data_IF_335326864422
#
_entry.id   IF_335326864422
#
_cell.length_a   1.000
_cell.length_b   1.000
_cell.length_c   1.000
_cell.angle_alpha   90.00
_cell.angle_beta   90.00
_cell.angle_gamma   90.00
#
_symmetry.space_group_name_H-M   'P 1'
#
loop_
_entity.id
_entity.type
_entity.pdbx_description
1 polymer ?
#
# COMPACT_ATOMS: atom_id res chain seq x y z
N UNK A 1 -11.67 -0.39 -24.51
CA UNK A 1 -11.34 0.15 -23.54
C UNK A 1 -12.55 0.60 -22.57
N UNK A 2 -12.83 0.06 -21.46
CA UNK A 2 -13.79 0.45 -20.06
C UNK A 2 -13.46 1.27 -19.07
N UNK A 3 -14.10 2.28 -19.22
CA UNK A 3 -13.92 3.01 -17.55
C UNK A 3 -15.14 2.59 -16.70
N UNK A 4 -14.40 2.54 -15.07
CA UNK A 4 -15.29 1.61 -14.23
C UNK A 4 -14.89 3.09 -13.45
N UNK A 5 -15.92 3.93 -12.98
CA UNK A 5 -16.34 4.93 -12.13
C UNK A 5 -15.87 4.49 -10.49
N UNK A 6 -15.12 5.25 -9.93
CA UNK A 6 -14.67 5.12 -8.50
C UNK A 6 -15.11 6.51 -7.28
N UNK A 7 -14.65 7.46 -8.61
CA UNK A 7 -14.88 8.82 -7.70
C UNK A 7 -15.50 9.67 -8.41
N UNK A 8 -15.90 10.91 -8.37
CA UNK A 8 -15.90 12.33 -9.18
C UNK A 8 -14.87 12.43 -10.03
N UNK A 9 -14.89 12.62 -11.32
CA UNK A 9 -13.57 12.56 -12.39
C UNK A 9 -12.97 11.64 -12.21
N UNK A 10 -13.03 10.48 -11.74
CA UNK A 10 -11.66 9.57 -11.06
C UNK A 10 -11.99 8.30 -11.94
N UNK A 11 -12.09 7.75 -12.89
CA UNK A 11 -12.40 6.30 -13.01
C UNK A 11 -11.12 5.42 -12.76
N UNK A 12 -11.11 4.32 -13.04
CA UNK A 12 -9.97 3.47 -13.56
C UNK A 12 -10.23 3.08 -14.63
N UNK A 13 -9.35 2.25 -15.27
CA UNK A 13 -9.47 1.96 -17.03
C UNK A 13 -9.35 0.63 -16.82
N UNK A 14 -9.74 -0.03 -17.68
CA UNK A 14 -10.51 -1.66 -18.04
C UNK A 14 -10.51 -1.46 -19.19
N UNK A 15 -9.22 -3.11 -19.95
CA UNK A 15 -9.22 -3.67 -21.20
C UNK A 15 -8.91 -4.76 -21.01
N UNK A 16 -9.84 -5.62 -21.55
CA UNK A 16 -9.64 -7.20 -22.25
C UNK A 16 -9.42 -7.97 -23.68
N UNK A 17 -9.04 -8.72 -23.83
CA UNK A 17 -8.56 -9.45 -25.09
C UNK A 17 -9.01 -10.92 -25.12
N UNK A 18 -10.35 -11.71 -25.44
CA UNK A 18 -11.25 -13.04 -25.45
C UNK A 18 -11.93 -13.19 -24.19
N UNK A 19 -11.99 -14.28 -23.53
CA UNK A 19 -12.57 -14.63 -22.50
C UNK A 19 -11.27 -14.53 -20.63
N UNK A 20 -11.58 -13.29 -20.19
CA UNK A 20 -10.74 -12.77 -19.50
C UNK A 20 -10.07 -14.08 -18.39
N UNK A 21 -8.93 -14.26 -18.02
CA UNK A 21 -8.32 -15.14 -17.20
C UNK A 21 -7.36 -14.71 -16.38
N UNK A 22 -6.84 -13.69 -16.84
CA UNK A 22 -5.63 -13.24 -16.28
C UNK A 22 -5.98 -11.83 -16.04
N UNK A 23 -5.45 -10.68 -15.22
CA UNK A 23 -5.46 -9.54 -14.96
C UNK A 23 -4.28 -8.67 -14.45
N UNK A 24 -3.65 -8.12 -15.81
CA UNK A 24 -2.59 -6.99 -14.90
C UNK A 24 -2.93 -5.84 -14.11
N UNK A 25 -2.82 -5.47 -13.09
CA UNK A 25 -3.37 -4.16 -12.56
C UNK A 25 -2.12 -3.72 -11.79
N UNK A 26 -2.35 -2.22 -11.68
CA UNK A 26 -1.91 -1.16 -11.05
C UNK A 26 -2.30 -0.11 -10.90
N UNK A 27 -1.61 0.90 -10.31
CA UNK A 27 -2.87 2.34 -9.94
C UNK A 27 -2.16 3.39 -10.48
N UNK A 28 -2.88 4.17 -10.92
CA UNK A 28 -2.32 5.37 -12.00
C UNK A 28 -2.15 6.83 -10.99
N UNK A 29 -2.53 7.18 -9.89
CA UNK A 29 -2.59 8.28 -9.19
C UNK A 29 -1.22 8.03 -8.40
N UNK A 30 -0.53 9.30 -8.09
CA UNK A 30 0.97 9.49 -7.54
C UNK A 30 0.77 10.57 -6.03
N UNK A 31 1.95 10.34 -5.19
CA UNK A 31 1.55 11.46 -4.10
C UNK A 31 2.67 12.94 -4.57
N UNK A 32 2.18 13.60 -3.82
CA UNK A 32 2.64 14.61 -4.24
C UNK A 32 4.35 15.08 -3.02
N UNK A 33 5.20 15.49 -3.62
CA UNK A 33 5.10 16.73 -4.68
C UNK A 33 5.58 16.12 -6.34
N UNK A 34 5.32 17.02 -6.81
CA UNK A 34 5.18 16.34 -8.94
C UNK A 34 6.55 17.29 -9.15
N UNK A 35 7.60 16.25 -9.95
CA UNK A 35 8.67 17.36 -10.24
C UNK A 35 8.62 16.79 -11.83
N UNK A 36 9.85 17.36 -12.45
CA UNK A 36 9.61 16.76 -14.03
C UNK A 36 10.59 15.55 -13.99
N UNK A 37 9.78 14.71 -15.54
CA UNK A 37 10.41 13.44 -15.51
C UNK A 37 12.03 13.95 -16.55
N UNK A 38 13.23 13.06 -16.00
CA UNK A 38 14.53 12.92 -17.21
C UNK A 38 14.56 11.66 -17.15
N UNK A 39 15.67 11.45 -17.59
CA UNK A 39 16.40 9.70 -17.90
C UNK A 39 18.05 10.56 -17.84
N UNK A 40 18.65 9.69 -17.68
CA UNK A 40 20.00 9.13 -17.96
C UNK A 40 20.65 7.99 -18.72
N UNK A 41 21.41 7.05 -18.85
CA UNK A 41 21.45 6.01 -19.51
C UNK A 41 20.89 4.62 -18.93
N UNK A 42 21.06 5.27 -17.69
CA UNK A 42 20.34 3.65 -16.38
C UNK A 42 18.55 3.94 -15.94
N UNK A 43 18.96 4.98 -15.55
CA UNK A 43 17.39 4.99 -14.85
C UNK A 43 16.44 6.21 -16.04
N UNK A 44 15.16 6.26 -15.42
CA UNK A 44 13.85 7.34 -15.70
C UNK A 44 13.62 7.64 -14.27
N UNK A 45 13.86 9.45 -13.89
CA UNK A 45 13.51 9.54 -12.71
C UNK A 45 12.32 10.44 -13.16
N UNK A 46 11.81 10.47 -12.08
CA UNK A 46 10.43 11.57 -12.43
C UNK A 46 9.32 10.65 -11.14
N UNK A 47 7.93 11.54 -11.16
CA UNK A 47 7.02 11.54 -9.93
C UNK A 47 6.23 10.05 -10.96
N UNK A 48 6.09 8.52 -9.97
CA UNK A 48 5.25 7.93 -10.82
C UNK A 48 6.33 7.06 -11.45
N UNK A 49 7.90 7.12 -12.11
CA UNK A 49 8.32 6.55 -12.45
C UNK A 49 8.58 5.23 -12.00
N UNK A 50 8.68 5.00 -10.76
CA UNK A 50 8.63 3.75 -9.96
C UNK A 50 7.64 3.42 -9.53
N UNK A 51 6.62 4.48 -8.99
CA UNK A 51 5.34 4.36 -8.38
C UNK A 51 4.35 4.78 -8.94
N UNK A 52 3.33 4.37 -9.99
CA UNK A 52 3.98 3.20 -10.53
C UNK A 52 3.42 2.90 -12.24
N UNK A 53 3.82 4.50 -12.78
CA UNK A 53 3.41 4.41 -13.67
C UNK A 53 4.78 3.88 -14.84
N UNK A 54 5.76 3.16 -14.22
CA UNK A 54 6.66 2.71 -14.92
C UNK A 54 6.19 1.52 -15.48
N UNK A 55 5.65 0.75 -13.78
CA UNK A 55 4.64 -0.36 -14.42
C UNK A 55 3.85 -0.37 -15.14
N UNK A 56 2.80 -0.02 -15.17
CA UNK A 56 2.14 0.54 -16.17
C UNK A 56 2.30 0.85 -17.69
N UNK A 57 3.35 1.13 -17.94
CA UNK A 57 3.81 1.22 -19.07
C UNK A 57 4.44 -0.08 -19.59
N UNK A 58 5.39 -0.88 -18.41
CA UNK A 58 5.85 -2.37 -18.71
C UNK A 58 4.56 -3.21 -18.74
N UNK A 59 3.68 -3.51 -18.22
CA UNK A 59 2.41 -3.80 -18.50
C UNK A 59 1.86 -3.47 -19.44
N UNK A 60 1.57 -2.53 -20.32
CA UNK A 60 1.04 -2.18 -21.61
C UNK A 60 1.95 -2.90 -22.70
N UNK A 61 3.62 -2.65 -22.51
CA UNK A 61 4.80 -3.32 -23.45
C UNK A 61 4.36 -5.17 -23.32
N UNK A 62 4.44 -5.35 -22.15
CA UNK A 62 3.66 -7.11 -21.98
C UNK A 62 2.25 -7.52 -22.82
N UNK A 63 1.26 -6.65 -22.69
CA UNK A 63 0.27 -6.71 -23.55
C UNK A 63 0.57 -6.51 -25.22
N UNK A 64 1.17 -5.24 -25.80
CA UNK A 64 1.26 -5.64 -27.19
C UNK A 64 2.74 -6.77 -27.58
N UNK A 65 3.29 -7.06 -26.63
CA UNK A 65 3.99 -8.56 -26.75
C UNK A 65 3.38 -9.76 -26.86
N UNK A 66 2.30 -9.64 -25.50
CA UNK A 66 1.55 -11.01 -25.42
C UNK A 66 0.37 -11.09 -26.77
N UNK A 67 -0.15 -9.80 -27.04
CA UNK A 67 -0.85 -9.58 -28.32
C UNK A 67 -0.39 -9.83 -29.87
N UNK A 68 1.22 -9.72 -30.42
CA UNK A 68 1.75 -9.89 -31.22
C UNK A 68 2.33 -11.59 -31.21
N UNK A 69 2.35 -12.06 -29.92
CA UNK A 69 2.82 -13.25 -30.10
C UNK A 69 0.78 -14.36 -30.03
N UNK A 70 0.14 -13.63 -30.47
CA UNK A 70 -1.51 -14.36 -30.49
C UNK A 70 -1.76 -15.02 -29.64
N UNK A 71 -1.37 -14.44 -28.04
CA UNK A 71 -1.80 -14.69 -26.81
C UNK A 71 -2.81 -13.74 -26.54
N UNK A 72 -4.15 -14.48 -25.87
CA UNK A 72 -5.76 -13.47 -25.37
C UNK A 72 -5.92 -14.03 -23.85
N UNK A 73 -6.93 -13.92 -23.53
CA UNK A 73 -7.42 -14.13 -22.21
C UNK A 73 -7.00 -13.88 -21.55
N UNK A 74 -6.41 -12.25 -21.61
CA UNK A 74 -6.22 -11.65 -20.64
C UNK A 74 -6.62 -10.16 -20.07
N UNK A 75 -6.18 -9.50 -19.41
CA UNK A 75 -6.62 -7.90 -19.23
C UNK A 75 -5.83 -7.17 -18.57
N UNK A 76 -6.15 -5.41 -18.80
CA UNK A 76 -5.14 -4.75 -17.99
C UNK A 76 -6.18 -4.03 -17.31
N UNK A 77 -5.84 -3.68 -15.73
CA UNK A 77 -7.04 -3.03 -14.88
C UNK A 77 -5.91 -2.09 -14.28
N UNK A 78 -6.50 -0.23 -14.45
CA UNK A 78 -5.46 0.52 -13.83
C UNK A 78 -6.43 1.20 -13.12
N UNK A 79 -5.76 1.14 -11.61
CA UNK A 79 -7.24 1.84 -11.08
C UNK A 79 -6.51 3.07 -9.92
N UNK A 80 -7.39 3.84 -9.62
CA UNK A 80 -7.18 5.15 -8.90
C UNK A 80 -7.29 5.23 -7.64
N UNK A 81 -6.52 5.79 -6.84
CA UNK A 81 -6.82 6.07 -5.45
C UNK A 81 -5.96 5.47 -4.42
N UNK A 82 -5.15 4.86 -4.88
CA UNK A 82 -4.52 3.79 -4.25
C UNK A 82 -3.22 4.37 -3.44
N UNK A 83 -3.26 5.55 -3.37
CA UNK A 83 -2.15 6.23 -2.30
C UNK A 83 -2.77 6.69 -1.17
N UNK A 84 -4.32 6.96 -1.27
CA UNK A 84 -5.43 7.73 -0.28
C UNK A 84 -6.11 6.63 0.21
N UNK A 85 -6.93 5.91 -0.39
CA UNK A 85 -7.88 5.17 0.19
C UNK A 85 -8.61 4.40 -0.58
N UNK A 86 -7.76 4.18 -1.69
CA UNK A 86 -8.25 2.51 -2.80
C UNK A 86 -9.25 2.80 -3.02
N UNK A 87 -9.86 3.54 -3.85
CA UNK A 87 -11.16 4.01 -4.25
C UNK A 87 -11.63 3.19 -5.77
N UNK A 88 -10.46 3.00 -6.22
CA UNK A 88 -10.46 2.09 -7.66
C UNK A 88 -10.10 0.73 -7.22
N UNK A 89 -9.73 0.30 -6.19
CA UNK A 89 -9.74 -1.13 -6.17
C UNK A 89 -11.03 -1.42 -5.70
N UNK A 90 -11.95 -0.67 -4.71
CA UNK A 90 -13.15 -1.48 -4.24
C UNK A 90 -14.17 -0.75 -5.34
N UNK A 91 -14.17 -0.49 -6.03
CA UNK A 91 -14.98 0.13 -7.39
C UNK A 91 -14.98 -1.19 -8.20
N UNK A 92 -13.75 -1.82 -8.89
CA UNK A 92 -13.28 -2.80 -9.56
C UNK A 92 -14.15 -3.98 -8.64
N UNK A 93 -13.60 -4.25 -7.52
CA UNK A 93 -13.92 -5.37 -6.72
C UNK A 93 -15.55 -5.79 -6.45
N UNK A 94 -16.39 -4.65 -6.68
CA UNK A 94 -17.68 -4.44 -6.39
C UNK A 94 -18.50 -4.78 -8.60
N UNK A 95 -17.48 -5.19 -9.24
CA UNK A 95 -18.08 -5.07 -10.34
C UNK A 95 -17.05 -6.46 -11.12
N UNK A 96 -16.52 -7.70 -10.34
CA UNK A 96 -15.57 -8.90 -10.83
C UNK A 96 -16.31 -8.61 -12.29
N UNK A 97 -15.10 -9.68 -13.36
CA UNK A 97 -15.25 -9.87 -14.27
C UNK A 97 -14.65 -11.32 -14.72
N UNK A 98 -14.64 -12.23 -13.55
CA UNK A 98 -14.25 -13.62 -13.99
C UNK A 98 -12.84 -13.83 -14.17
N UNK A 99 -11.50 -12.72 -13.71
CA UNK A 99 -10.43 -13.17 -13.95
C UNK A 99 -10.19 -14.24 -12.43
N UNK A 100 -9.25 -14.98 -12.75
CA UNK A 100 -8.77 -16.43 -12.19
C UNK A 100 -7.67 -15.46 -11.42
N UNK A 101 -6.83 -14.99 -11.58
CA UNK A 101 -5.35 -14.64 -11.76
C UNK A 101 -5.33 -12.88 -11.97
N UNK A 102 -4.85 -12.56 -10.93
CA UNK A 102 -4.58 -10.86 -10.49
C UNK A 102 -2.97 -10.74 -10.14
N UNK A 103 -2.39 -10.09 -11.48
CA UNK A 103 -0.87 -10.08 -11.18
C UNK A 103 -0.87 -8.31 -10.63
N UNK A 104 -0.81 -8.46 -9.61
CA UNK A 104 -0.91 -6.71 -8.96
C UNK A 104 1.20 -6.45 -9.22
N UNK A 105 0.64 -4.66 -9.79
CA UNK A 105 2.15 -4.04 -9.94
C UNK A 105 2.52 -3.39 -8.70
N UNK A 106 3.83 -3.58 -8.02
CA UNK A 106 4.38 -2.85 -7.35
C UNK A 106 6.27 -2.63 -7.15
N UNK A 107 6.59 -1.76 -6.63
CA UNK A 107 7.86 -1.67 -6.74
C UNK A 107 8.54 -2.93 -5.85
N UNK A 108 8.96 -3.61 -6.40
CA UNK A 108 9.43 -4.95 -5.78
C UNK A 108 10.74 -5.58 -6.66
N UNK A 109 11.62 -4.71 -6.97
CA UNK A 109 12.75 -4.65 -7.37
C UNK A 109 12.62 -6.46 -8.59
N UNK A 110 11.43 -6.59 -9.69
CA UNK A 110 11.36 -7.58 -10.20
C UNK A 110 11.06 -9.24 -9.34
N UNK A 111 10.68 -8.82 -7.69
CA UNK A 111 10.63 -9.93 -7.39
C UNK A 111 9.68 -10.31 -6.66
N UNK A 112 9.10 -11.62 -6.74
CA UNK A 112 7.81 -11.58 -6.09
C UNK A 112 7.40 -12.02 -5.33
N UNK A 113 6.64 -11.01 -4.09
CA UNK A 113 6.06 -11.03 -3.32
C UNK A 113 5.21 -11.80 -2.84
N UNK A 114 5.83 -12.88 -1.59
CA UNK A 114 5.25 -14.01 -1.43
C UNK A 114 4.28 -13.44 -0.02
N UNK A 115 4.03 -12.21 0.65
CA UNK A 115 3.80 -12.13 1.26
C UNK A 115 3.67 -10.48 1.80
N UNK A 116 2.94 -9.60 2.05
CA UNK A 116 3.14 -8.11 2.30
C UNK A 116 2.44 -8.14 3.88
N UNK A 117 3.04 -7.11 4.62
CA UNK A 117 2.38 -6.68 6.12
C UNK A 117 1.43 -5.81 5.94
N UNK A 118 0.11 -5.83 7.03
CA UNK A 118 -1.08 -5.32 6.71
C UNK A 118 -0.50 -3.62 7.12
N UNK A 119 -1.40 -2.45 7.59
CA UNK A 119 -1.26 -1.25 8.08
C UNK A 119 -2.46 -0.99 8.70
N UNK A 120 -1.90 -0.48 10.01
CA UNK A 120 -2.56 -0.30 11.41
C UNK A 120 -2.41 1.24 11.97
N UNK A 121 -3.57 2.54 11.58
CA UNK A 121 -3.35 3.94 11.64
C UNK A 121 -4.15 4.16 12.59
N UNK A 122 -4.00 4.79 13.87
CA UNK A 122 -4.29 5.54 15.36
C UNK A 122 -4.30 7.01 15.11
N UNK A 123 -5.26 7.55 15.10
CA UNK A 123 -4.85 9.33 15.91
C UNK A 123 -5.44 8.90 17.48
N UNK A 124 -4.30 9.48 18.14
CA UNK A 124 -4.40 9.66 19.79
C UNK A 124 -4.43 10.96 20.16
N UNK A 125 -5.63 11.40 20.47
CA UNK A 125 -5.84 12.76 21.17
C UNK A 125 -6.55 12.86 23.03
N UNK A 126 -4.89 13.90 23.22
CA UNK A 126 -4.83 14.01 24.75
C UNK A 126 -5.59 15.45 25.08
N UNK A 127 -6.41 15.33 25.98
CA UNK A 127 -7.60 16.63 26.63
C UNK A 127 -7.12 17.02 27.81
N UNK A 128 -6.74 18.73 27.76
CA UNK A 128 -5.97 19.04 29.60
C UNK A 128 -6.75 19.99 29.61
N UNK A 129 -6.43 21.01 30.35
CA UNK A 129 -6.78 22.05 31.18
C UNK A 129 -5.93 23.07 31.07
N UNK A 130 -6.19 24.40 30.56
CA UNK A 130 -5.50 25.41 30.70
C UNK A 130 -5.07 26.30 31.96
N UNK A 131 -4.05 26.65 32.00
CA UNK A 131 -3.64 27.35 33.09
C UNK A 131 -2.11 28.23 33.17
N UNK A 132 -1.74 29.03 33.95
CA UNK A 132 -0.86 29.59 33.69
C UNK A 132 0.58 28.61 33.89
N UNK A 133 1.98 28.33 33.61
CA UNK A 133 2.77 27.26 33.45
C UNK A 133 3.01 27.33 34.99
N UNK A 134 3.11 28.75 35.38
CA UNK A 134 3.49 29.36 36.42
C UNK A 134 2.74 28.74 38.00
N UNK A 135 1.75 28.11 37.30
CA UNK A 135 0.67 27.28 38.24
C UNK A 135 0.35 26.30 38.08
N UNK A 136 1.03 24.91 37.66
CA UNK A 136 0.64 24.02 37.01
C UNK A 136 -0.68 23.29 37.52
N UNK A 137 -0.75 23.02 38.52
CA UNK A 137 -1.57 22.54 39.95
C UNK A 137 -3.12 22.92 39.24
N UNK A 138 -3.31 23.83 38.84
CA UNK A 138 -4.92 24.65 39.01
C UNK A 138 -4.74 24.04 36.52
N UNK A 139 -3.68 23.24 35.93
CA UNK A 139 -4.62 23.01 34.92
C UNK A 139 -3.92 21.56 34.76
N UNK A 140 -3.84 20.82 33.61
CA UNK A 140 -3.57 19.74 33.38
C UNK A 140 -3.09 19.10 31.53
N UNK A 141 -2.05 19.41 31.74
CA UNK A 141 -1.04 19.12 30.52
C UNK A 141 -1.55 17.85 29.56
N UNK A 142 -2.14 18.15 28.68
CA UNK A 142 -2.36 16.97 27.42
C UNK A 142 -1.27 16.92 26.80
N UNK A 143 -0.11 17.44 26.67
CA UNK A 143 1.12 16.99 26.20
C UNK A 143 2.02 16.13 27.03
N UNK A 144 1.72 16.45 28.46
CA UNK A 144 2.40 15.57 29.23
C UNK A 144 1.59 14.14 29.28
N UNK A 145 0.36 14.10 29.38
CA UNK A 145 -0.63 12.73 28.73
C UNK A 145 -0.25 12.00 28.21
N UNK A 146 -0.53 13.10 26.79
CA UNK A 146 0.10 12.39 25.12
C UNK A 146 1.14 11.48 25.68
N UNK A 147 2.56 12.42 25.85
CA UNK A 147 3.48 11.37 26.19
C UNK A 147 3.75 9.92 27.07
N UNK A 148 3.24 10.33 27.76
CA UNK A 148 2.95 8.96 28.76
C UNK A 148 2.14 8.29 28.17
N UNK A 149 1.19 8.31 27.26
CA UNK A 149 0.59 7.16 26.88
C UNK A 149 1.33 6.50 25.30
N UNK A 150 2.12 7.67 24.90
CA UNK A 150 2.79 7.15 23.24
C UNK A 150 3.94 6.22 24.01
N UNK A 151 4.05 6.59 25.43
CA UNK A 151 5.36 5.67 26.15
C UNK A 151 5.36 4.52 25.97
N UNK A 152 3.99 4.12 26.79
CA UNK A 152 3.14 3.12 27.17
C UNK A 152 2.71 2.12 25.64
N UNK A 153 2.65 2.93 24.70
CA UNK A 153 1.69 2.30 23.18
C UNK A 153 3.66 1.71 22.76
N UNK A 154 4.64 2.52 23.22
CA UNK A 154 6.13 2.13 22.17
C UNK A 154 6.39 0.99 23.30
N UNK A 155 5.69 0.09 24.26
CA UNK A 155 6.29 -0.81 25.08
C UNK A 155 5.32 -1.79 24.43
N UNK A 156 4.14 -1.95 23.67
CA UNK A 156 3.66 -2.54 23.42
C UNK A 156 4.44 -3.87 22.86
N UNK A 157 4.22 -5.02 23.12
CA UNK A 157 4.76 -6.48 22.64
C UNK A 157 4.20 -6.41 21.14
N UNK A 158 4.92 -6.42 20.44
CA UNK A 158 4.48 -6.53 18.48
C UNK A 158 4.48 -7.75 18.41
N UNK A 159 3.61 -7.91 17.54
CA UNK A 159 4.05 -9.48 16.37
C UNK A 159 4.43 -9.87 15.83
N UNK A 160 5.17 -11.10 15.73
CA UNK A 160 6.27 -11.05 15.00
C UNK A 160 5.26 -12.88 14.28
N UNK A 161 5.62 -12.89 12.27
CA UNK A 161 5.20 -13.85 11.96
C UNK A 161 6.25 -14.64 11.70
N UNK A 162 6.39 -16.08 11.04
CA UNK A 162 7.48 -16.70 10.22
C UNK A 162 7.95 -16.09 8.81
N UNK A 163 6.92 -15.73 8.25
CA UNK A 163 6.54 -15.45 6.98
C UNK A 163 7.14 -13.84 7.05
N UNK A 164 6.58 -12.62 7.41
CA UNK A 164 6.36 -11.63 7.48
C UNK A 164 7.24 -10.75 8.21
N UNK A 165 7.47 -11.18 9.53
CA UNK A 165 8.89 -11.57 10.10
C UNK A 165 8.11 -10.49 11.43
N UNK A 166 8.40 -9.26 11.71
CA UNK A 166 8.19 -8.46 13.19
C UNK A 166 7.34 -7.12 12.66
N UNK A 167 5.96 -6.88 13.27
CA UNK A 167 5.31 -5.81 13.44
C UNK A 167 6.36 -4.85 13.92
N UNK A 168 6.05 -3.67 12.91
CA UNK A 168 6.69 -2.15 13.56
C UNK A 168 5.83 -0.60 13.96
N UNK A 169 6.27 0.06 14.50
CA UNK A 169 5.61 1.10 15.13
C UNK A 169 6.26 2.17 14.64
N UNK A 170 5.53 3.28 14.04
CA UNK A 170 6.16 4.79 13.89
C UNK A 170 5.00 5.68 14.32
N UNK A 171 5.54 6.63 14.77
CA UNK A 171 4.77 7.96 15.54
C UNK A 171 4.91 8.95 14.53
N UNK A 172 4.47 8.79 13.94
CA UNK A 172 4.73 9.78 12.67
C UNK A 172 4.19 10.91 12.40
N UNK A 173 3.28 11.86 13.59
CA UNK A 173 2.97 13.38 13.98
C UNK A 173 3.40 13.62 15.81
N UNK A 174 3.40 14.20 16.27
CA UNK A 174 3.34 14.91 17.31
C UNK A 174 3.21 16.24 17.35
N UNK A 175 2.05 16.64 17.97
CA UNK A 175 1.71 18.21 18.27
C UNK A 175 0.94 18.89 19.19
N UNK A 176 0.97 20.18 19.27
CA UNK A 176 -0.21 20.39 20.51
C UNK A 176 0.70 21.68 21.24
N UNK A 177 -0.42 21.88 22.51
CA UNK A 177 0.24 23.52 22.94
C UNK A 177 -0.32 24.61 22.47
N UNK A 178 -0.07 25.51 23.13
CA UNK A 178 -0.72 27.49 22.41
C UNK A 178 0.49 28.05 23.21
N UNK A 179 0.78 28.35 24.01
CA UNK A 179 2.57 28.89 24.56
C UNK A 179 3.42 28.40 25.17
N UNK A 180 4.68 28.52 25.59
CA UNK A 180 5.57 28.36 26.35
C UNK A 180 5.66 28.45 27.53
N UNK A 181 4.53 29.34 28.04
CA UNK A 181 3.91 29.67 29.28
C UNK A 181 2.47 29.58 29.82
N UNK A 182 2.01 28.73 29.10
CA UNK A 182 0.85 28.37 29.01
C UNK A 182 0.37 26.96 29.03
N UNK A 183 -0.17 25.78 30.34
CA UNK A 183 -0.41 24.52 30.31
C UNK A 183 -1.33 24.20 29.21
N UNK A 184 -0.48 23.17 28.19
CA UNK A 184 -1.43 22.71 26.79
C UNK A 184 -2.77 21.52 27.28
N UNK A 185 -4.31 22.47 26.82
CA UNK A 185 -5.54 21.85 26.83
C UNK A 185 -5.20 20.96 25.85
N UNK A 186 -4.37 20.75 24.65
CA UNK A 186 -4.78 19.68 23.89
C UNK A 186 -3.53 19.28 23.04
N UNK A 187 -3.12 17.96 22.70
CA UNK A 187 -1.91 17.50 22.14
C UNK A 187 -2.60 16.37 21.34
N UNK A 188 -2.26 16.15 20.23
CA UNK A 188 -2.53 14.80 19.10
C UNK A 188 -1.42 14.30 18.31
N UNK A 189 -1.13 13.00 18.27
CA UNK A 189 0.05 12.11 17.74
C UNK A 189 -0.67 11.40 16.67
N UNK A 190 -0.35 11.30 15.29
CA UNK A 190 -0.64 10.38 14.58
C UNK A 190 0.42 8.60 14.36
N UNK A 191 -0.24 7.49 14.71
CA UNK A 191 1.02 6.57 14.99
C UNK A 191 0.34 5.57 13.83
N UNK A 192 1.35 5.03 13.27
CA UNK A 192 1.23 3.69 11.84
C UNK A 192 2.00 2.45 12.64
N UNK A 193 1.43 1.33 12.45
CA UNK A 193 2.06 0.37 12.54
C UNK A 193 1.85 -1.12 11.25
N UNK A 194 2.93 -1.41 11.02
CA UNK A 194 2.99 -2.03 10.06
C UNK A 194 2.39 -3.74 10.78
N UNK A 195 1.41 -4.22 10.74
CA UNK A 195 0.83 -5.42 10.93
C UNK A 195 1.41 -6.78 10.37
N UNK A 196 1.35 -8.51 11.05
CA UNK A 196 1.37 -9.35 10.11
C UNK A 196 0.82 -10.32 10.54
N UNK A 197 -0.40 -9.79 11.26
CA UNK A 197 -1.40 -10.90 11.45
C UNK A 197 -2.43 -9.94 12.11
N UNK A 198 -3.34 -10.52 12.61
CA UNK A 198 -4.58 -10.16 13.31
C UNK A 198 -4.67 -8.92 14.14
N UNK A 199 -5.27 -7.71 13.94
CA UNK A 199 -4.19 -6.83 14.87
C UNK A 199 -5.44 -6.71 16.58
N UNK A 200 -6.26 -7.53 16.70
CA UNK A 200 -7.17 -7.76 17.99
C UNK A 200 -6.38 -7.26 19.37
N UNK A 201 -5.49 -7.97 19.43
CA UNK A 201 -4.42 -8.30 20.61
C UNK A 201 -4.17 -6.40 20.66
N UNK A 202 -3.28 -6.25 19.67
CA UNK A 202 -2.70 -4.96 19.81
C UNK A 202 -3.57 -3.68 19.45
N UNK A 203 -5.06 -3.77 19.25
CA UNK A 203 -6.15 -2.83 19.35
C UNK A 203 -6.54 -2.71 20.95
N UNK A 204 -6.44 -3.80 21.46
CA UNK A 204 -6.58 -4.07 22.93
C UNK A 204 -5.88 -3.50 23.74
N UNK A 205 -4.56 -3.71 23.69
CA UNK A 205 -3.61 -2.92 24.22
C UNK A 205 -3.43 -1.46 24.26
N UNK A 206 -3.66 -1.08 22.67
CA UNK A 206 -3.94 0.31 22.59
C UNK A 206 -4.94 0.80 23.11
N UNK A 207 -5.90 0.25 23.21
CA UNK A 207 -7.33 0.62 24.08
C UNK A 207 -6.77 0.62 25.80
N UNK A 208 -6.10 0.06 26.45
CA UNK A 208 -5.60 0.01 27.44
C UNK A 208 -4.45 1.33 27.91
N UNK A 209 -3.53 1.25 27.18
CA UNK A 209 -2.41 2.56 26.95
C UNK A 209 -3.73 3.50 27.06
N UNK A 210 -4.79 3.79 26.51
CA UNK A 210 -5.19 5.34 26.11
C UNK A 210 -6.17 5.47 27.59
N UNK A 211 -6.44 4.49 27.77
CA UNK A 211 -8.26 4.68 28.58
C UNK A 211 -8.13 5.68 30.25
N UNK A 212 -9.04 6.07 29.75
CA UNK A 212 -8.96 7.54 31.18
C UNK A 212 -8.05 8.75 30.80
N UNK A 213 -6.77 8.48 29.68
CA UNK A 213 -6.08 9.77 29.56
C UNK A 213 -6.27 10.11 28.23
N UNK A 214 -6.84 9.51 26.90
CA UNK A 214 -6.75 9.93 25.72
C UNK A 214 -7.51 9.33 25.05
N UNK A 215 -8.21 9.48 24.06
CA UNK A 215 -9.32 8.93 22.74
C UNK A 215 -7.90 8.36 21.75
N UNK A 216 -8.13 7.45 21.42
CA UNK A 216 -7.63 6.23 20.57
C UNK A 216 -8.47 6.31 18.76
N UNK A 217 -8.28 6.95 17.79
CA UNK A 217 -9.50 6.77 16.87
C UNK A 217 -8.60 5.97 15.61
N UNK A 218 -9.07 4.59 15.34
CA UNK A 218 -8.87 3.75 14.46
C UNK A 218 -9.07 4.54 12.91
N UNK A 219 -7.76 4.98 12.24
CA UNK A 219 -8.23 5.94 10.69
C UNK A 219 -8.38 4.81 9.74
N UNK A 220 -7.61 3.72 10.00
CA UNK A 220 -7.11 3.08 8.49
C UNK A 220 -6.65 1.52 9.28
N UNK A 221 -7.29 0.28 8.90
CA UNK A 221 -6.69 -0.52 8.61
C UNK A 221 -6.85 -1.83 7.37
N UNK A 222 -5.67 -1.88 6.85
CA UNK A 222 -5.60 -2.98 5.56
C UNK A 222 -4.57 -4.37 6.37
N UNK A 223 -5.04 -5.49 6.17
CA UNK A 223 -4.87 -6.80 6.96
C UNK A 223 -3.65 -7.24 6.00
N UNK A 224 -2.50 -7.87 6.54
CA UNK A 224 -1.66 -8.71 5.67
C UNK A 224 -1.89 -9.85 5.35
N UNK A 225 -1.40 -9.66 3.83
CA UNK A 225 -1.79 -11.03 3.40
C UNK A 225 0.07 -12.10 2.78
N UNK A 226 -0.90 -13.10 2.74
CA UNK A 226 0.33 -14.15 2.14
C UNK A 226 -0.04 -14.12 0.50
N UNK A 227 0.49 -13.88 -0.04
CA UNK A 227 1.15 -13.84 -1.61
C UNK A 227 1.06 -15.16 -2.33
N UNK A 228 0.77 -15.54 -3.48
CA UNK A 228 0.74 -16.85 -4.04
C UNK A 228 2.18 -16.63 -4.98
N UNK A 229 2.43 -18.07 -4.67
CA UNK A 229 4.02 -18.56 -5.52
C UNK A 229 4.00 -18.56 -6.69
N UNK A 230 4.85 -18.20 -7.54
CA UNK A 230 4.95 -18.80 -9.20
C UNK A 230 6.49 -18.95 -9.36
N UNK A 231 6.57 -20.18 -10.17
CA UNK A 231 8.40 -20.57 -10.20
C UNK A 231 9.15 -20.00 -10.99
N UNK A 232 10.32 -19.91 -10.63
CA UNK A 232 11.07 -19.21 -11.84
C UNK A 232 11.38 -18.04 -11.62
N UNK A 233 11.05 -17.28 -10.49
CA UNK A 233 11.14 -15.71 -10.41
C UNK A 233 11.82 -15.70 -8.84
N UNK A 234 12.76 -14.82 -8.54
CA UNK A 234 13.64 -14.63 -7.48
C UNK A 234 12.07 -13.84 -6.61
N UNK A 235 12.07 -14.23 -4.88
CA UNK A 235 11.26 -13.72 -4.26
C UNK A 235 11.24 -12.53 -3.00
N UNK A 236 10.92 -12.46 -2.62
CA UNK A 236 10.58 -10.80 -1.68
C UNK A 236 9.68 -11.20 -0.67
N UNK A 237 9.78 -10.42 0.69
CA UNK A 237 8.69 -10.22 1.42
C UNK A 237 8.62 -8.15 1.55
N UNK A 238 7.45 -8.10 1.25
CA UNK A 238 7.68 -6.70 1.69
C UNK A 238 6.94 -5.75 2.67
N UNK A 239 7.46 -4.80 3.25
CA UNK A 239 6.92 -4.43 4.16
C UNK A 239 5.82 -2.94 4.51
N UNK A 240 5.45 -2.84 3.19
CA UNK A 240 4.26 -1.75 2.45
C UNK A 240 3.14 -2.87 2.47
N UNK A 241 1.87 -1.56 2.21
CA UNK A 241 0.07 -2.49 1.85
C UNK A 241 0.05 -1.83 0.17
N UNK A 242 -0.31 -3.05 -0.25
CA UNK A 242 -1.25 -2.60 -1.68
C UNK A 242 -2.43 -3.02 -1.54
N UNK A 243 -3.10 -2.61 -3.02
CA UNK A 243 -4.65 -2.48 -3.09
C UNK A 243 -5.47 -3.91 -2.97
N UNK A 244 -4.19 -5.18 -3.19
CA UNK A 244 -4.34 -6.48 -2.74
C UNK A 244 -5.67 -6.63 -1.88
N UNK A 245 -5.54 -6.77 -0.57
CA UNK A 245 -6.45 -7.23 0.10
C UNK A 245 -8.00 -6.20 0.27
N UNK A 246 -7.71 -5.22 -0.84
CA UNK A 246 -9.33 -4.32 -1.34
C UNK A 246 -9.73 -5.06 -2.22
N UNK A 247 -9.02 -5.67 -3.27
CA UNK A 247 -9.71 -6.88 -4.15
C UNK A 247 -10.95 -7.66 -3.66
N UNK A 248 -10.45 -8.03 -2.14
CA UNK A 248 -11.14 -9.01 -1.67
C UNK A 248 -11.57 -10.75 -2.22
N UNK A 249 -10.30 -10.56 -3.33
CA UNK A 249 -10.27 -11.82 -4.41
C UNK A 249 -11.13 -11.86 -5.46
N UNK A 250 -11.84 -10.69 -5.59
CA UNK A 250 -12.97 -10.27 -6.82
C UNK A 250 -11.92 -10.63 -7.95
N UNK A 251 -10.97 -10.58 -7.90
CA UNK A 251 -10.34 -10.35 -9.11
C UNK A 251 -8.98 -11.68 -9.37
N UNK A 252 -9.57 -12.59 -8.71
CA UNK A 252 -8.60 -13.75 -8.68
C UNK A 252 -7.75 -14.19 -7.59
N UNK A 253 -6.77 -14.97 -8.04
CA UNK A 253 -5.45 -15.32 -7.05
C UNK A 253 -4.46 -14.36 -7.32
N UNK A 254 -3.84 -13.60 -5.84
CA UNK A 254 -3.23 -12.45 -6.40
C UNK A 254 -1.47 -12.94 -6.43
N UNK A 255 -0.84 -11.97 -7.28
CA UNK A 255 0.84 -12.26 -7.34
C UNK A 255 1.01 -10.56 -7.17
N UNK A 256 2.07 -10.63 -6.44
CA UNK A 256 2.46 -9.04 -6.39
C UNK A 256 3.93 -9.07 -7.04
N UNK A 257 4.11 -8.23 -8.18
CA UNK A 257 5.80 -8.10 -8.36
C UNK A 257 5.35 -6.97 -9.37
N UNK A 258 6.60 -6.18 -9.80
CA UNK A 258 6.86 -5.02 -10.83
C UNK A 258 8.30 -4.65 -10.19
N UNK A 259 9.14 -3.93 -11.31
CA UNK A 259 10.01 -3.08 -11.20
C UNK A 259 10.40 -1.96 -10.38
N UNK A 260 11.35 -1.66 -10.27
CA UNK A 260 11.77 -0.23 -9.36
C UNK A 260 11.88 -0.89 -8.07
N UNK A 261 12.01 0.22 -6.82
CA UNK A 261 12.61 -0.24 -5.42
C UNK A 261 11.45 0.61 -4.51
N UNK A 262 10.79 0.18 -4.01
CA UNK A 262 10.07 0.81 -2.46
C UNK A 262 10.47 1.94 -2.18
N UNK A 263 12.35 1.59 -2.20
CA UNK A 263 13.16 2.73 -1.10
C UNK A 263 13.15 4.17 -1.65
N UNK A 264 12.87 4.47 -2.88
CA UNK A 264 12.99 5.27 -3.79
C UNK A 264 11.61 6.21 -3.83
N UNK A 265 10.62 5.28 -3.87
CA UNK A 265 9.25 5.99 -3.83
C UNK A 265 8.90 6.57 -2.70
N UNK A 266 7.86 7.74 -3.27
CA UNK A 266 7.35 8.84 -2.50
C UNK A 266 8.40 9.80 -2.44
N UNK A 267 9.83 9.42 -2.30
CA UNK A 267 10.87 10.47 -2.47
C UNK A 267 11.01 11.42 -3.55
N UNK A 268 11.98 12.71 -3.28
CA UNK A 268 12.43 13.64 -4.47
C UNK A 268 12.98 12.44 -5.40
N UNK A 269 13.85 11.81 -4.96
CA UNK A 269 14.60 10.62 -5.92
C UNK A 269 14.28 10.06 -6.59
N UNK A 270 12.69 9.54 -6.60
CA UNK A 270 12.21 8.30 -7.46
C UNK A 270 12.50 8.43 -8.63
N UNK A 271 12.80 7.25 -8.90
CA UNK A 271 13.85 7.00 -10.24
C UNK A 271 13.44 5.31 -10.77
N UNK A 272 13.22 4.75 -11.60
CA UNK A 272 13.63 3.51 -11.93
C UNK A 272 14.43 3.33 -13.07
N UNK A 273 14.49 2.14 -12.91
CA UNK A 273 16.30 1.25 -13.64
C UNK A 273 15.63 0.77 -15.18
N UNK A 274 16.03 1.51 -16.26
CA UNK A 274 15.61 0.99 -17.71
C UNK A 274 15.52 -0.70 -17.82
N UNK A 275 16.72 -0.89 -17.21
CA UNK A 275 17.05 -2.86 -17.35
C UNK A 275 15.72 -3.59 -16.58
N UNK A 276 15.35 -3.12 -15.44
CA UNK A 276 14.15 -3.96 -14.62
C UNK A 276 13.00 -3.52 -15.34
N UNK A 277 12.25 -2.49 -16.00
CA UNK A 277 11.71 -2.21 -16.76
C UNK A 277 11.35 -2.49 -17.71
N UNK A 278 12.41 -3.24 -18.49
CA UNK A 278 12.86 -3.99 -19.71
C UNK A 278 12.21 -5.62 -19.33
N UNK A 279 13.17 -5.97 -18.38
CA UNK A 279 13.21 -7.27 -17.26
C UNK A 279 11.33 -7.74 -17.35
N UNK A 280 10.98 -6.51 -16.61
CA UNK A 280 9.46 -6.55 -16.27
C UNK A 280 8.20 -6.68 -17.67
N UNK A 281 8.45 -6.61 -18.49
CA UNK A 281 7.63 -6.78 -19.98
C UNK A 281 7.83 -8.71 -19.70
N UNK A 282 8.97 -8.68 -20.00
CA UNK A 282 9.45 -10.09 -20.28
C UNK A 282 8.87 -11.18 -19.24
N UNK A 283 8.39 -10.46 -17.92
CA UNK A 283 8.33 -11.20 -16.74
C UNK A 283 6.92 -11.20 -16.96
N UNK A 284 6.13 -10.10 -16.96
CA UNK A 284 4.40 -10.03 -16.95
C UNK A 284 3.97 -11.05 -18.69
N UNK A 285 4.78 -10.88 -19.43
CA UNK A 285 4.21 -11.61 -20.50
C UNK A 285 4.11 -13.28 -20.32
N UNK A 286 5.50 -13.74 -19.74
CA UNK A 286 5.65 -14.99 -19.51
C UNK A 286 4.62 -15.64 -17.89
N UNK A 287 4.68 -14.81 -17.29
CA UNK A 287 3.71 -15.42 -16.46
C UNK A 287 2.35 -15.33 -16.64
N UNK A 288 1.66 -14.92 -17.69
CA UNK A 288 0.07 -14.23 -18.40
C UNK A 288 -0.05 -15.56 -19.10
N UNK A 289 1.13 -16.22 -19.87
CA UNK A 289 1.50 -16.71 -20.74
C UNK A 289 1.24 -18.64 -20.11
N UNK A 290 1.85 -18.69 -19.24
CA UNK A 290 1.81 -19.54 -17.69
C UNK A 290 0.22 -20.02 -17.26
N UNK A 291 0.25 -18.71 -16.59
CA UNK A 291 -0.94 -18.90 -16.13
C UNK A 291 -2.49 -19.17 -16.67
N UNK A 292 -2.03 -18.73 -17.82
CA UNK A 292 -3.44 -19.20 -18.68
C UNK A 292 -3.75 -20.38 -19.22
N UNK A 293 -2.16 -21.23 -19.37
CA UNK A 293 -1.83 -22.41 -19.42
C UNK A 293 -2.57 -23.63 -18.69
N UNK A 294 -2.00 -23.13 -17.13
CA UNK A 294 -2.84 -24.27 -16.00
C UNK A 294 -3.79 -24.27 -15.76
N UNK A 295 -4.47 -23.11 -16.84
CA UNK A 295 -6.16 -23.05 -16.52
C UNK A 295 -6.57 -24.15 -17.36
N UNK A 296 -6.21 -24.71 -18.37
CA UNK A 296 -6.69 -25.41 -19.37
C UNK A 296 -6.50 -27.23 -18.85
N UNK A 297 -5.82 -27.34 -18.28
CA UNK A 297 -5.48 -28.63 -17.43
C UNK A 297 -6.41 -29.09 -16.93
N UNK A 298 -7.93 -29.24 -16.71
CA UNK A 298 -9.26 -29.43 -15.88
C UNK A 298 -10.13 -29.06 -16.79
N UNK A 299 -10.26 -29.29 -18.09
CA UNK A 299 -11.66 -29.28 -18.79
C UNK A 299 -11.31 -30.22 -19.83
#
# INVERSE_FOLDING_TARGET
IERIPAEPNRDNIFVFWGELAVTLSTHMDTVPPFFVSREDGEFIWGRGSCDAKGIIAAMIAAAEKLLAAGTRNFGLLFVVGEERNSAGARAAAATPRGSRFLINGEPTENCLALGSKGALRFEITACGKLAHSAYPELGHSAIHTLLDVLDDIRQIPLPEDVLLGRSTLNIGTIGGGRAPNVVADHAEAEIMFRTVGDPAKLREAISVAVAGRAEAREVLHTPAVELSKFDGLPTTIVAFTTDIPTFDGAWGRPFLIGPGSIHVAHTAEERISKKELSEAVDIYARMATQLLATGRSGA
#
